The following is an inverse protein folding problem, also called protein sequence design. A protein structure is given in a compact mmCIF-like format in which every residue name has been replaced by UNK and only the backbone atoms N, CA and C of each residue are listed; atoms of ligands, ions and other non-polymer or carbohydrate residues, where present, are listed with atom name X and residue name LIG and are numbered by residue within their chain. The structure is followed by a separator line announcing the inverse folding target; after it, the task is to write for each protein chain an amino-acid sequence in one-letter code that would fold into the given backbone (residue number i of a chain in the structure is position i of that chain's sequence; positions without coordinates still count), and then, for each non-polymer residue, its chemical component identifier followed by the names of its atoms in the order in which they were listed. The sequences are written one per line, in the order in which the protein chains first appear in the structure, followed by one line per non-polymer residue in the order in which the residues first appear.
data_IF_576205730744
#
_entry.id   IF_576205730744
#
_cell.length_a   1.000
_cell.length_b   1.000
_cell.length_c   1.000
_cell.angle_alpha   90.00
_cell.angle_beta   90.00
_cell.angle_gamma   90.00
#
_symmetry.space_group_name_H-M   'P 1'
#
loop_
_entity.id
_entity.type
_entity.pdbx_description
1 polymer ?
#
# COMPACT_ATOMS: atom_id res chain seq x y z
N UNK A 1 -26.75 -5.46 -20.61
CA UNK A 1 -26.07 -6.20 -20.61
C UNK A 1 -24.84 -5.65 -20.23
N UNK A 2 -24.74 -5.41 -19.40
CA UNK A 2 -23.23 -4.83 -18.26
C UNK A 2 -22.61 -5.35 -17.39
N UNK A 3 -22.71 -6.41 -16.97
CA UNK A 3 -22.54 -7.43 -16.46
C UNK A 3 -20.56 -7.56 -16.29
N UNK A 4 -20.21 -7.33 -17.69
CA UNK A 4 -18.38 -7.31 -17.42
C UNK A 4 -18.33 -6.31 -16.91
N UNK A 5 -18.39 -5.18 -17.16
CA UNK A 5 -17.77 -3.78 -16.51
C UNK A 5 -18.08 -3.78 -14.80
N UNK A 6 -18.95 -4.18 -14.34
CA UNK A 6 -18.82 -4.69 -12.56
C UNK A 6 -18.01 -5.12 -12.25
N UNK A 7 -17.15 -6.58 -13.39
CA UNK A 7 -16.09 -7.15 -12.76
C UNK A 7 -15.47 -6.91 -12.83
N UNK A 8 -14.99 -5.80 -13.72
CA UNK A 8 -13.59 -5.09 -14.36
C UNK A 8 -13.22 -4.10 -13.21
N UNK A 9 -14.30 -3.42 -12.86
CA UNK A 9 -14.28 -2.42 -11.66
C UNK A 9 -13.61 -3.05 -10.27
N UNK A 10 -14.32 -4.40 -9.88
CA UNK A 10 -14.42 -4.45 -8.72
C UNK A 10 -12.55 -5.08 -8.85
N UNK A 11 -12.13 -6.41 -10.21
CA UNK A 11 -10.74 -6.28 -9.94
C UNK A 11 -10.19 -5.03 -9.91
N UNK A 12 -9.81 -3.81 -10.56
CA UNK A 12 -9.65 -2.69 -10.54
C UNK A 12 -9.22 -1.99 -9.13
N UNK A 13 -10.53 -2.20 -7.77
CA UNK A 13 -10.41 -1.82 -6.69
C UNK A 13 -9.50 -2.45 -6.09
N UNK A 14 -9.50 -4.16 -6.00
CA UNK A 14 -9.06 -5.31 -5.67
C UNK A 14 -7.44 -4.65 -5.70
N UNK A 15 -7.33 -4.54 -7.03
CA UNK A 15 -5.21 -4.36 -7.66
C UNK A 15 -5.44 -2.82 -6.89
N UNK A 16 -6.02 -1.24 -6.93
CA UNK A 16 -5.93 -0.54 -5.64
C UNK A 16 -5.61 -0.32 -4.40
N UNK A 17 -6.69 -1.43 -3.86
CA UNK A 17 -6.04 -1.70 -2.42
C UNK A 17 -5.10 -2.77 -2.29
N UNK A 18 -4.64 -3.08 -2.90
CA UNK A 18 -3.44 -4.20 -2.55
C UNK A 18 -2.46 -3.15 -2.57
N UNK A 19 -2.31 -2.63 -4.10
CA UNK A 19 -1.21 -1.09 -3.73
C UNK A 19 -1.14 -0.45 -2.87
N UNK A 20 -1.92 0.16 -2.12
CA UNK A 20 -2.08 0.83 -1.60
C UNK A 20 -1.74 -0.05 -0.29
N UNK A 21 -2.19 -0.94 0.57
CA UNK A 21 -2.18 -1.62 1.40
C UNK A 21 -0.42 -2.17 1.46
N UNK A 22 0.09 -1.99 0.26
CA UNK A 22 1.80 -2.44 0.45
C UNK A 22 2.55 -1.09 0.81
N UNK A 23 2.02 -0.10 0.26
CA UNK A 23 2.01 1.35 0.93
C UNK A 23 2.47 1.50 2.04
N UNK A 24 1.36 1.07 2.93
CA UNK A 24 0.88 1.68 4.12
C UNK A 24 1.77 0.48 4.48
N UNK A 25 1.74 -0.66 4.74
CA UNK A 25 2.71 -1.66 5.55
C UNK A 25 4.35 -1.28 5.30
N UNK A 26 4.81 -1.09 4.29
CA UNK A 26 6.33 -0.11 3.42
C UNK A 26 6.26 1.04 4.89
N UNK A 27 5.23 2.07 5.04
CA UNK A 27 5.13 2.96 5.97
C UNK A 27 5.35 2.48 7.77
N UNK A 28 4.62 1.52 8.02
CA UNK A 28 4.20 1.27 9.08
C UNK A 28 5.36 0.55 9.66
N UNK A 29 5.86 -0.55 8.86
CA UNK A 29 6.90 -1.17 9.25
C UNK A 29 8.00 -0.58 9.99
N UNK A 30 7.97 0.33 8.93
CA UNK A 30 9.31 1.82 9.15
C UNK A 30 8.97 2.25 10.56
N UNK A 31 7.43 2.99 10.87
CA UNK A 31 7.23 3.84 12.01
C UNK A 31 7.20 2.90 13.02
N UNK A 32 6.73 1.37 13.02
CA UNK A 32 7.21 0.65 13.98
C UNK A 32 8.14 -0.12 14.43
N UNK A 33 9.23 0.21 13.49
CA UNK A 33 10.89 0.21 13.78
C UNK A 33 11.54 1.61 14.30
N UNK A 34 10.66 2.36 14.73
CA UNK A 34 11.31 3.80 15.59
C UNK A 34 11.58 4.63 14.33
N UNK A 35 11.84 4.39 13.27
CA UNK A 35 12.06 5.28 11.73
C UNK A 35 10.41 5.97 11.21
N UNK A 36 10.94 6.41 10.13
CA UNK A 36 10.23 7.75 9.47
C UNK A 36 10.61 7.31 7.88
N UNK A 37 9.56 6.59 6.82
CA UNK A 37 9.85 6.64 5.47
C UNK A 37 9.48 8.18 5.19
N UNK A 38 11.33 8.48 4.57
CA UNK A 38 10.82 10.06 4.15
C UNK A 38 11.99 9.39 2.46
N UNK A 39 10.81 9.84 1.44
CA UNK A 39 11.70 9.43 0.38
C UNK A 39 11.78 8.01 -0.43
N UNK A 40 10.35 7.65 0.34
CA UNK A 40 10.66 5.75 -0.09
C UNK A 40 12.01 5.28 0.43
N UNK A 41 12.67 5.30 1.43
CA UNK A 41 13.39 4.92 2.30
C UNK A 41 13.34 5.11 3.63
N UNK A 42 13.16 3.98 4.55
CA UNK A 42 13.22 3.94 6.27
C UNK A 42 14.50 4.84 6.49
N UNK A 43 14.00 6.01 7.24
CA UNK A 43 15.26 6.46 7.66
C UNK A 43 15.14 6.93 9.39
N UNK A 44 16.00 6.52 10.03
CA UNK A 44 15.52 6.39 11.55
C UNK A 44 15.36 5.19 12.17
N UNK A 45 15.48 4.08 11.32
CA UNK A 45 15.20 2.86 12.20
C UNK A 45 16.43 2.56 12.86
N UNK A 46 17.05 3.12 13.96
CA UNK A 46 18.26 2.97 14.85
C UNK A 46 18.96 1.72 15.12
N UNK A 47 19.72 0.76 14.91
CA UNK A 47 20.47 -0.18 15.62
C UNK A 47 20.15 -1.02 16.35
#
# INVERSE_FOLDING_TARGET
MFRPVRTLFLMVLVFLAGVFFERYQHGERCAAAGGAVVSGLCTGANG
#
